data_IF_924677706488
#
_entry.id   IF_924677706488
#
_cell.length_a   1.000
_cell.length_b   1.000
_cell.length_c   1.000
_cell.angle_alpha   90.00
_cell.angle_beta   90.00
_cell.angle_gamma   90.00
#
_symmetry.space_group_name_H-M   'P 1'
#
loop_
_entity.id
_entity.type
_entity.pdbx_description
1 polymer ?
#
# COMPACT_ATOMS: atom_id res chain seq x y z
N UNK A 1 33.63 30.48 -71.98
CA UNK A 1 33.22 29.82 -71.27
C UNK A 1 33.37 30.11 -69.69
N UNK A 2 31.92 30.02 -69.02
CA UNK A 2 31.70 30.92 -67.92
C UNK A 2 31.68 29.68 -67.00
N UNK A 3 32.25 29.11 -66.11
CA UNK A 3 32.35 27.89 -65.44
C UNK A 3 31.25 28.47 -64.43
N UNK A 4 30.04 27.95 -63.85
CA UNK A 4 29.69 28.31 -62.69
C UNK A 4 29.82 27.70 -61.92
N UNK A 5 30.62 27.85 -60.72
CA UNK A 5 30.72 27.37 -59.20
C UNK A 5 29.27 27.07 -58.09
N UNK A 6 28.60 26.31 -58.29
CA UNK A 6 27.44 26.02 -57.54
C UNK A 6 27.60 25.65 -56.22
N UNK A 7 28.12 27.06 -55.16
CA UNK A 7 27.76 26.60 -53.92
C UNK A 7 26.91 25.87 -53.23
N UNK A 8 26.80 24.63 -52.97
CA UNK A 8 25.95 24.11 -52.16
C UNK A 8 25.94 24.50 -50.84
N UNK A 9 25.40 25.19 -50.13
CA UNK A 9 25.62 25.32 -48.49
C UNK A 9 24.76 24.36 -48.01
N UNK A 10 25.46 23.49 -47.74
CA UNK A 10 24.25 22.76 -47.06
C UNK A 10 24.25 23.02 -45.27
N UNK A 11 23.43 23.42 -45.38
CA UNK A 11 22.70 24.00 -43.96
C UNK A 11 22.64 22.74 -43.20
N UNK A 12 23.18 22.55 -42.29
CA UNK A 12 23.43 21.70 -41.08
C UNK A 12 21.88 22.07 -40.00
N UNK A 13 20.97 22.11 -40.41
CA UNK A 13 20.28 22.29 -39.47
C UNK A 13 20.04 21.26 -37.75
N UNK A 14 21.05 21.72 -36.99
CA UNK A 14 21.05 20.67 -35.99
C UNK A 14 19.63 21.20 -35.75
N UNK A 15 18.63 20.57 -35.49
CA UNK A 15 17.38 20.04 -34.95
C UNK A 15 17.89 19.75 -33.69
N UNK A 16 18.45 20.60 -32.67
CA UNK A 16 17.89 20.28 -31.37
C UNK A 16 16.72 19.57 -31.24
N UNK A 17 16.61 18.36 -31.07
CA UNK A 17 15.40 17.73 -30.43
C UNK A 17 15.49 18.05 -29.60
N UNK A 18 14.56 19.37 -29.14
CA UNK A 18 14.12 19.88 -28.07
C UNK A 18 13.15 18.63 -27.11
N UNK A 19 13.77 18.01 -25.96
CA UNK A 19 13.45 16.28 -25.35
C UNK A 19 12.03 16.85 -24.77
N UNK A 20 11.21 16.38 -25.37
CA UNK A 20 10.05 16.49 -24.77
C UNK A 20 9.98 16.71 -23.32
N UNK A 21 9.72 17.84 -22.80
CA UNK A 21 9.00 17.98 -21.84
C UNK A 21 8.11 16.46 -21.03
N UNK A 22 8.67 15.93 -20.03
CA UNK A 22 7.51 14.96 -19.52
C UNK A 22 8.14 14.38 -18.19
N UNK A 23 6.94 13.57 -17.54
CA UNK A 23 7.14 13.02 -15.95
C UNK A 23 7.41 11.54 -16.19
N UNK A 24 8.13 10.86 -16.35
CA UNK A 24 8.18 9.59 -16.55
C UNK A 24 8.03 8.81 -15.50
N UNK A 25 7.90 9.36 -14.17
CA UNK A 25 7.32 8.53 -12.70
C UNK A 25 5.99 8.88 -12.99
N UNK A 26 5.30 9.59 -13.62
CA UNK A 26 4.20 9.71 -13.47
C UNK A 26 3.54 10.72 -14.80
N UNK A 27 2.29 9.52 -15.41
CA UNK A 27 1.60 9.58 -16.55
C UNK A 27 0.88 10.95 -16.58
N UNK A 28 -0.24 11.04 -15.44
CA UNK A 28 -1.06 11.93 -14.75
C UNK A 28 -0.34 13.67 -14.83
N UNK A 29 0.81 13.70 -14.78
CA UNK A 29 1.37 14.70 -14.37
C UNK A 29 1.56 16.03 -15.95
N UNK A 30 1.54 17.04 -16.01
CA UNK A 30 1.67 17.88 -17.25
C UNK A 30 2.69 18.69 -17.27
N UNK A 31 3.54 18.89 -17.82
CA UNK A 31 4.73 18.94 -18.28
C UNK A 31 5.07 20.35 -19.09
N UNK A 32 5.72 21.49 -18.90
CA UNK A 32 5.77 22.37 -20.30
C UNK A 32 7.50 23.41 -19.54
N UNK A 33 6.98 24.56 -20.46
CA UNK A 33 8.16 25.12 -20.22
C UNK A 33 10.25 24.50 -20.58
N UNK A 34 10.90 25.62 -20.89
CA UNK A 34 12.41 25.31 -20.60
C UNK A 34 12.93 26.36 -19.46
N UNK A 35 13.27 25.65 -18.43
CA UNK A 35 13.56 24.38 -18.11
C UNK A 35 12.00 23.34 -17.52
N UNK A 36 11.92 22.41 -17.81
CA UNK A 36 11.11 21.25 -17.95
C UNK A 36 10.59 22.00 -16.04
N UNK A 37 8.89 21.79 -16.09
CA UNK A 37 8.04 22.34 -14.90
C UNK A 37 7.23 20.95 -15.26
N UNK A 38 7.46 20.49 -14.02
CA UNK A 38 5.70 19.20 -14.19
C UNK A 38 4.93 19.80 -13.17
N UNK A 39 3.46 19.30 -13.37
CA UNK A 39 2.29 19.53 -12.30
C UNK A 39 1.33 18.88 -12.41
N UNK A 40 1.04 18.46 -11.27
CA UNK A 40 -0.10 17.48 -11.23
C UNK A 40 -1.45 18.47 -10.53
N UNK A 41 -2.09 17.62 -11.34
CA UNK A 41 -3.50 18.48 -11.11
C UNK A 41 -4.01 17.48 -9.62
N UNK A 42 -4.69 18.18 -8.36
CA UNK A 42 -4.73 17.82 -7.16
C UNK A 42 -6.19 18.07 -6.61
N UNK A 43 -6.60 19.47 -7.84
CA UNK A 43 -8.38 20.02 -7.47
C UNK A 43 -8.49 20.77 -8.42
N UNK A 44 -9.82 20.99 -8.56
CA UNK A 44 -9.97 22.19 -9.24
C UNK A 44 -9.26 23.68 -9.53
N UNK A 45 -8.77 23.78 -10.77
CA UNK A 45 -7.38 24.22 -11.15
C UNK A 45 -6.36 24.44 -10.13
N UNK A 46 -6.92 23.91 -9.11
CA UNK A 46 -5.03 23.37 -8.60
C UNK A 46 -4.14 22.50 -8.74
N UNK A 47 -2.95 23.35 -9.10
CA UNK A 47 -2.00 22.11 -9.49
C UNK A 47 -0.83 22.34 -8.08
N UNK A 48 -0.42 20.92 -8.43
CA UNK A 48 0.71 20.78 -7.10
C UNK A 48 2.07 20.82 -8.16
N UNK A 49 3.44 21.36 -8.19
CA UNK A 49 4.43 21.28 -9.30
C UNK A 49 5.14 19.98 -8.29
N UNK A 50 5.78 18.86 -9.37
CA UNK A 50 6.05 17.56 -8.52
C UNK A 50 7.73 17.44 -9.42
N UNK A 51 8.83 16.88 -8.82
CA UNK A 51 9.65 16.46 -9.09
C UNK A 51 9.85 15.08 -9.56
N UNK A 52 10.04 15.05 -11.16
CA UNK A 52 9.70 13.88 -12.30
C UNK A 52 11.66 13.04 -12.29
N UNK A 53 12.24 13.58 -11.66
CA UNK A 53 13.26 13.16 -11.68
C UNK A 53 13.01 11.81 -10.49
N UNK A 54 12.32 11.85 -9.22
CA UNK A 54 11.78 11.18 -8.15
C UNK A 54 11.26 10.52 -8.08
N UNK A 55 10.09 9.41 -7.72
CA UNK A 55 9.01 9.20 -7.01
C UNK A 55 8.24 10.13 -6.52
N UNK A 56 7.06 10.41 -7.16
CA UNK A 56 6.22 11.21 -6.88
C UNK A 56 5.60 10.87 -5.28
N UNK A 57 5.48 11.95 -4.39
CA UNK A 57 4.94 11.84 -2.44
C UNK A 57 3.53 10.86 -2.86
N UNK A 58 3.29 9.93 -1.55
CA UNK A 58 2.09 9.33 -2.20
C UNK A 58 0.58 10.47 -1.63
N UNK A 59 0.82 11.26 -0.50
CA UNK A 59 0.10 12.13 -0.41
C UNK A 59 -0.59 12.63 -1.50
N UNK A 60 0.25 13.56 -2.66
CA UNK A 60 0.36 14.14 -3.56
C UNK A 60 -0.78 13.03 -4.49
N UNK A 61 0.11 11.42 -4.44
CA UNK A 61 -0.65 10.67 -5.46
C UNK A 61 -2.24 10.83 -5.44
N UNK A 62 -2.43 10.48 -3.70
CA UNK A 62 -3.93 10.36 -3.23
C UNK A 62 -4.60 11.52 -3.63
N UNK A 63 -4.26 12.55 -3.14
CA UNK A 63 -5.27 13.74 -3.82
C UNK A 63 -5.38 14.04 -5.45
N UNK A 64 -4.51 13.63 -6.22
CA UNK A 64 -4.78 13.45 -7.51
C UNK A 64 -5.57 11.85 -8.10
N UNK A 65 -5.24 11.17 -7.30
CA UNK A 65 -6.23 9.93 -7.45
C UNK A 65 -7.81 10.65 -6.99
N UNK A 66 -7.98 11.08 -6.25
CA UNK A 66 -9.34 11.71 -5.46
C UNK A 66 -9.77 12.70 -6.43
N UNK A 67 -9.10 13.84 -6.91
CA UNK A 67 -9.56 14.66 -7.76
C UNK A 67 -10.10 13.85 -9.23
N UNK A 68 -8.91 12.87 -9.85
CA UNK A 68 -9.33 12.09 -11.11
C UNK A 68 -10.62 11.33 -10.81
N UNK A 69 -11.24 10.52 -9.71
CA UNK A 69 -12.08 9.97 -9.54
C UNK A 69 -13.73 10.86 -9.01
N UNK A 70 -13.41 11.82 -8.82
CA UNK A 70 -14.54 12.77 -8.46
C UNK A 70 -14.73 13.63 -10.53
N UNK A 71 -13.91 12.99 -11.00
CA UNK A 71 -14.07 13.89 -12.82
C UNK A 71 -14.17 12.25 -13.67
N UNK A 72 -14.08 11.35 -12.98
CA UNK A 72 -14.96 10.42 -13.52
C UNK A 72 -13.62 9.56 -14.49
N UNK A 73 -12.54 10.46 -14.00
CA UNK A 73 -11.28 10.08 -14.96
C UNK A 73 -10.67 9.01 -14.73
N UNK A 74 -9.85 7.85 -15.60
CA UNK A 74 -9.29 6.52 -15.10
C UNK A 74 -8.50 6.61 -13.88
N UNK A 75 -8.31 5.91 -13.12
CA UNK A 75 -7.82 5.74 -11.67
C UNK A 75 -7.60 4.75 -11.49
N UNK A 76 -8.43 3.48 -11.85
CA UNK A 76 -8.24 2.05 -11.88
C UNK A 76 -8.52 1.24 -12.23
N UNK A 77 -8.14 0.16 -13.17
CA UNK A 77 -8.70 -0.92 -13.95
C UNK A 77 -9.74 -0.85 -13.97
N UNK A 78 -10.41 -1.11 -15.33
CA UNK A 78 -11.99 -0.97 -15.56
C UNK A 78 -12.63 -2.50 -14.73
N UNK A 79 -12.21 -3.12 -13.76
CA UNK A 79 -12.61 -3.93 -12.68
C UNK A 79 -13.40 -3.61 -11.50
N UNK A 80 -12.53 -2.28 -10.82
CA UNK A 80 -12.68 -1.65 -9.47
C UNK A 80 -13.46 -0.84 -9.28
N UNK A 81 -14.64 -0.24 -10.41
CA UNK A 81 -15.62 0.46 -10.04
C UNK A 81 -14.96 2.08 -8.95
N UNK A 82 -15.83 3.01 -8.19
CA UNK A 82 -15.11 4.01 -7.81
C UNK A 82 -14.59 3.73 -6.56
N UNK A 83 -13.61 4.62 -6.05
CA UNK A 83 -12.58 4.03 -4.65
C UNK A 83 -13.84 4.10 -3.43
N UNK A 84 -13.83 3.62 -3.19
CA UNK A 84 -14.81 2.98 -1.57
C UNK A 84 -13.82 3.91 -0.49
N UNK A 85 -14.15 4.53 0.27
CA UNK A 85 -13.75 5.20 1.56
C UNK A 85 -13.62 3.66 2.39
N UNK A 86 -13.16 2.73 2.13
CA UNK A 86 -13.32 1.26 3.32
C UNK A 86 -12.17 1.11 3.31
N UNK A 87 -11.15 1.44 3.78
CA UNK A 87 -9.93 1.13 4.09
C UNK A 87 -9.64 0.68 5.41
N UNK A 88 -9.98 -0.90 5.57
CA UNK A 88 -9.63 -1.98 7.08
C UNK A 88 -8.74 -3.21 6.28
N UNK A 89 -8.64 -3.52 5.33
CA UNK A 89 -7.56 -4.57 4.81
C UNK A 89 -6.92 -4.27 3.93
N UNK A 90 -7.32 -3.72 3.17
CA UNK A 90 -6.84 -2.66 1.60
C UNK A 90 -6.37 -1.35 1.92
N UNK A 91 -5.03 -0.74 2.13
CA UNK A 91 -4.70 0.46 1.34
C UNK A 91 -5.39 0.97 0.56
N UNK A 92 -6.45 0.44 -0.08
CA UNK A 92 -7.11 0.99 -1.36
C UNK A 92 -8.31 2.06 -0.62
N UNK A 93 -8.50 2.15 0.07
CA UNK A 93 -9.16 3.53 0.72
C UNK A 93 -8.19 4.41 0.33
N UNK A 94 -8.94 5.33 -0.62
CA UNK A 94 -8.86 6.29 -1.04
C UNK A 94 -9.52 7.34 -0.34
N UNK A 95 -8.60 8.57 0.28
CA UNK A 95 -9.60 9.82 1.14
C UNK A 95 -8.73 10.86 0.28
N UNK A 96 -9.38 11.98 0.45
CA UNK A 96 -9.04 13.47 -0.10
C UNK A 96 -7.69 13.78 1.38
N UNK A 97 -6.29 13.40 0.83
CA UNK A 97 -5.57 14.28 2.03
C UNK A 97 -4.99 15.42 2.22
N UNK A 98 -4.97 15.72 3.65
CA UNK A 98 -3.92 16.77 3.42
C UNK A 98 -2.24 16.84 3.40
N UNK A 99 -1.83 17.59 3.15
CA UNK A 99 -0.41 17.33 2.25
C UNK A 99 0.50 18.25 2.83
N UNK A 100 1.83 18.28 3.19
CA UNK A 100 2.32 19.52 3.84
C UNK A 100 3.10 20.07 2.40
N UNK A 101 3.91 21.16 1.87
CA UNK A 101 4.31 21.63 0.86
C UNK A 101 5.72 20.52 0.51
N UNK A 102 6.22 19.07 1.42
CA UNK A 102 7.01 18.17 0.57
C UNK A 102 6.75 17.00 -0.35
N UNK A 103 4.92 17.00 0.50
CA UNK A 103 4.43 15.85 -0.13
C UNK A 103 4.18 14.83 0.84
N UNK A 104 4.47 15.09 2.07
CA UNK A 104 4.29 14.13 3.38
C UNK A 104 2.48 14.67 3.82
N UNK A 105 2.20 13.37 4.29
CA UNK A 105 1.13 13.44 5.05
C UNK A 105 1.09 14.86 6.17
N UNK A 106 0.31 15.58 6.00
CA UNK A 106 -0.35 16.08 7.72
C UNK A 106 -0.60 14.98 8.73
N UNK A 107 0.07 15.01 9.51
CA UNK A 107 -0.25 13.91 10.72
C UNK A 107 -2.03 13.88 11.20
N UNK A 108 -2.43 15.06 10.98
CA UNK A 108 -3.99 14.86 11.11
C UNK A 108 -4.88 14.99 10.04
N UNK A 109 -5.56 14.33 9.88
CA UNK A 109 -6.49 14.51 8.63
C UNK A 109 -8.05 14.34 9.25
N UNK A 110 -8.62 15.32 7.94
CA UNK A 110 -10.14 15.03 8.45
C UNK A 110 -11.00 14.96 7.11
N UNK A 111 -12.47 14.60 6.99
CA UNK A 111 -12.89 13.90 6.13
C UNK A 111 -14.06 15.29 5.83
N UNK A 112 -13.94 16.16 5.04
CA UNK A 112 -14.58 17.73 4.88
C UNK A 112 -15.86 18.00 6.34
N UNK A 113 -15.79 17.15 7.13
CA UNK A 113 -16.72 17.03 8.15
C UNK A 113 -16.09 16.92 9.27
N UNK A 114 -16.80 16.99 10.89
CA UNK A 114 -15.83 17.44 12.26
C UNK A 114 -15.17 15.87 12.26
N UNK A 115 -15.16 15.12 11.42
CA UNK A 115 -14.43 13.82 12.26
C UNK A 115 -13.28 13.85 11.25
N UNK A 116 -11.93 13.54 12.21
CA UNK A 116 -10.80 13.88 12.19
C UNK A 116 -9.83 12.63 12.74
N UNK A 117 -8.64 12.17 12.25
CA UNK A 117 -8.00 11.22 12.82
C UNK A 117 -6.13 11.07 12.21
N UNK A 118 -5.33 10.90 13.01
CA UNK A 118 -4.12 10.78 12.88
C UNK A 118 -3.69 9.64 12.43
N UNK A 119 -2.68 10.12 11.28
CA UNK A 119 -2.07 9.19 10.11
C UNK A 119 -0.55 8.83 10.53
N UNK A 120 0.04 7.67 10.04
CA UNK A 120 1.43 7.87 9.59
C UNK A 120 1.85 8.13 8.34
N UNK A 121 3.64 8.40 7.94
CA UNK A 121 4.06 8.78 6.56
C UNK A 121 3.61 7.89 5.69
N UNK A 122 3.22 6.98 5.73
CA UNK A 122 2.23 5.94 4.62
C UNK A 122 0.97 6.64 4.50
N UNK A 123 0.09 7.57 4.97
CA UNK A 123 -1.18 7.66 5.28
C UNK A 123 -2.40 6.97 5.94
N UNK A 124 -1.68 6.04 6.61
CA UNK A 124 -2.29 4.92 7.17
C UNK A 124 -3.28 5.11 8.79
N UNK A 125 -4.24 5.25 9.00
CA UNK A 125 -5.08 5.57 9.94
C UNK A 125 -4.48 4.70 11.26
N UNK A 126 -3.80 6.02 12.42
CA UNK A 126 -3.31 5.44 13.31
C UNK A 126 -4.46 5.02 14.81
N UNK A 127 -5.47 5.84 14.58
CA UNK A 127 -6.35 6.41 15.75
C UNK A 127 -7.87 6.73 15.40
N UNK A 128 -8.54 6.31 16.50
CA UNK A 128 -9.94 6.44 16.67
C UNK A 128 -10.05 7.45 15.60
N UNK A 129 -11.13 7.63 15.19
CA UNK A 129 -11.59 8.71 14.45
C UNK A 129 -12.21 9.75 15.80
N UNK A 130 -12.03 10.66 15.40
CA UNK A 130 -11.87 11.86 17.06
C UNK A 130 -13.27 13.22 16.36
N UNK A 131 -13.18 14.13 16.64
CA UNK A 131 -13.50 15.45 16.31
C UNK A 131 -12.80 16.24 15.88
N UNK A 132 -12.19 17.58 15.60
CA UNK A 132 -11.54 18.63 15.37
C UNK A 132 -10.70 19.04 16.23
N UNK A 133 -11.24 18.64 17.83
CA UNK A 133 -9.99 18.73 18.81
C UNK A 133 -8.91 17.40 19.25
N UNK A 134 -9.30 16.75 17.90
CA UNK A 134 -8.07 15.78 18.06
C UNK A 134 -6.54 16.04 18.22
N UNK A 135 -5.90 15.48 18.44
CA UNK A 135 -4.79 16.20 18.84
C UNK A 135 -3.56 15.20 17.97
N UNK A 136 -3.33 15.26 17.10
CA UNK A 136 -2.11 14.56 16.57
C UNK A 136 -0.29 15.13 16.38
N UNK A 137 0.36 14.92 17.85
CA UNK A 137 1.71 15.96 18.18
C UNK A 137 2.56 15.95 16.96
N UNK A 138 2.45 14.12 16.15
CA UNK A 138 3.85 14.54 15.47
C UNK A 138 3.05 13.54 14.27
N UNK A 139 3.50 13.50 12.88
CA UNK A 139 3.55 12.51 12.03
C UNK A 139 4.44 11.29 12.36
N UNK A 140 3.99 10.34 12.55
CA UNK A 140 4.43 8.91 13.00
C UNK A 140 5.16 8.25 11.83
N UNK A 141 6.76 7.96 11.24
CA UNK A 141 7.13 7.15 10.23
C UNK A 141 6.90 5.66 10.32
N UNK A 142 7.07 5.54 9.21
CA UNK A 142 7.06 3.45 8.93
C UNK A 142 8.32 3.76 8.55
N UNK A 143 8.57 2.68 9.50
CA UNK A 143 10.51 2.06 9.29
C UNK A 143 10.47 0.77 8.57
N UNK A 144 8.90 -0.20 8.10
CA UNK A 144 9.15 -1.31 8.00
C UNK A 144 8.27 -1.19 7.14
N UNK A 145 8.26 -2.25 5.75
CA UNK A 145 7.27 -2.52 5.03
C UNK A 145 7.32 -3.66 4.51
N UNK A 146 6.45 -4.67 4.72
CA UNK A 146 6.13 -6.15 4.25
C UNK A 146 5.49 -6.16 3.10
N UNK A 147 5.76 -6.78 1.53
CA UNK A 147 5.16 -7.22 0.83
C UNK A 147 4.82 -8.06 0.50
N UNK A 148 3.48 -8.87 0.47
CA UNK A 148 3.30 -10.27 0.11
C UNK A 148 2.85 -10.02 -1.85
N UNK A 149 3.62 -10.70 -2.30
CA UNK A 149 3.75 -11.10 -3.50
C UNK A 149 2.94 -12.00 -4.25
N UNK A 150 2.01 -12.45 -4.78
CA UNK A 150 1.83 -13.78 -5.24
C UNK A 150 1.52 -13.31 -7.03
N UNK A 151 2.56 -14.20 -7.81
CA UNK A 151 2.59 -14.80 -9.24
C UNK A 151 1.63 -15.74 -10.33
N UNK A 152 1.51 -15.19 -11.05
CA UNK A 152 1.02 -15.81 -11.78
C UNK A 152 1.58 -17.56 -11.98
N UNK A 153 0.80 -18.44 -12.62
CA UNK A 153 1.49 -19.31 -12.87
C UNK A 153 2.49 -19.66 -13.86
N UNK A 154 4.22 -20.44 -13.67
CA UNK A 154 5.00 -20.34 -14.40
C UNK A 154 5.32 -21.60 -15.29
N UNK A 155 5.67 -21.52 -16.37
CA UNK A 155 6.08 -22.66 -17.10
C UNK A 155 7.00 -23.78 -16.02
N UNK A 156 7.97 -23.41 -15.37
CA UNK A 156 9.11 -23.89 -14.51
C UNK A 156 8.97 -23.26 -13.54
N UNK A 157 9.54 -24.22 -12.74
CA UNK A 157 9.88 -23.77 -10.95
C UNK A 157 10.74 -22.81 -10.87
N UNK A 158 10.34 -22.03 -10.12
CA UNK A 158 11.12 -20.33 -9.67
C UNK A 158 12.30 -20.74 -9.09
N UNK A 159 13.13 -20.85 -9.08
CA UNK A 159 14.64 -20.21 -8.73
C UNK A 159 14.80 -19.86 -7.16
N UNK A 160 14.72 -20.30 -6.18
CA UNK A 160 14.52 -19.45 -4.56
C UNK A 160 16.06 -19.01 -4.51
N UNK A 161 16.80 -19.65 -5.35
CA UNK A 161 18.17 -19.23 -4.52
C UNK A 161 18.51 -17.47 -5.17
N UNK A 162 18.32 -17.87 -6.44
CA UNK A 162 18.92 -15.69 -6.89
C UNK A 162 17.78 -15.11 -6.15
N UNK A 163 16.71 -15.52 -6.07
CA UNK A 163 14.97 -14.71 -5.68
C UNK A 163 15.25 -13.58 -5.17
N UNK A 164 16.14 -13.18 -3.47
CA UNK A 164 16.64 -11.87 -3.09
C UNK A 164 17.19 -11.00 -3.68
N UNK A 165 18.02 -11.45 -4.92
CA UNK A 165 19.10 -10.53 -5.55
C UNK A 165 18.02 -10.02 -6.41
N UNK A 166 17.57 -10.73 -6.81
CA UNK A 166 16.58 -10.36 -8.68
C UNK A 166 15.25 -9.30 -8.29
N UNK A 167 14.48 -9.29 -6.81
CA UNK A 167 13.66 -8.94 -6.26
C UNK A 167 14.10 -7.56 -6.18
N UNK A 168 15.45 -7.58 -5.50
CA UNK A 168 16.03 -6.33 -4.99
C UNK A 168 16.39 -5.64 -6.11
N UNK A 169 17.31 -6.16 -6.94
CA UNK A 169 17.63 -5.23 -8.13
C UNK A 169 16.29 -4.62 -9.04
N UNK A 170 15.30 -5.60 -9.15
CA UNK A 170 13.75 -5.07 -10.08
C UNK A 170 13.36 -3.34 -9.58
N UNK A 171 13.10 -4.38 -8.10
CA UNK A 171 12.65 -3.20 -7.34
C UNK A 171 13.87 -1.40 -7.48
N UNK A 172 15.12 -1.54 -6.95
CA UNK A 172 15.38 -0.63 -7.39
C UNK A 172 16.20 -0.19 -8.75
N UNK A 173 15.79 -1.31 -10.16
CA UNK A 173 15.41 -0.58 -11.35
C UNK A 173 14.52 0.34 -11.38
N UNK A 174 13.39 -0.31 -10.94
CA UNK A 174 11.70 0.33 -11.31
C UNK A 174 11.40 1.73 -10.62
N UNK A 175 12.23 1.36 -9.17
CA UNK A 175 11.42 2.66 -8.42
C UNK A 175 12.44 3.55 -7.96
N UNK A 176 13.26 4.50 -9.41
CA UNK A 176 14.14 5.31 -8.99
C UNK A 176 15.72 5.19 -8.25
N UNK A 177 16.24 3.86 -8.81
CA UNK A 177 17.65 3.71 -7.83
C UNK A 177 16.92 3.43 -6.57
N UNK A 178 15.94 2.85 -5.92
CA UNK A 178 15.61 2.89 -4.29
C UNK A 178 16.64 2.12 -3.70
N UNK A 179 17.44 2.19 -3.10
CA UNK A 179 18.07 1.99 -2.26
C UNK A 179 17.88 -0.09 -1.89
N UNK A 180 18.33 -0.33 -2.76
CA UNK A 180 18.67 -2.01 -2.49
C UNK A 180 19.01 -2.85 -1.22
N UNK A 181 19.89 -2.11 -0.74
CA UNK A 181 19.86 -3.00 0.67
C UNK A 181 19.09 -2.77 1.85
N UNK A 182 17.79 -1.75 1.66
CA UNK A 182 16.62 -1.81 2.45
C UNK A 182 15.75 -3.05 2.20
N UNK A 183 16.34 -3.76 1.58
CA UNK A 183 15.58 -5.45 0.77
C UNK A 183 16.39 -6.75 2.19
N UNK A 184 15.32 -6.04 3.23
CA UNK A 184 16.11 -7.32 3.97
C UNK A 184 16.12 -8.83 4.02
N UNK A 185 14.81 -9.21 4.02
CA UNK A 185 14.74 -10.68 3.82
C UNK A 185 13.60 -10.83 2.45
N UNK A 186 14.14 -11.87 1.68
CA UNK A 186 12.79 -12.38 0.87
C UNK A 186 12.75 -14.07 0.73
N UNK A 187 11.39 -14.30 0.85
CA UNK A 187 10.75 -16.05 1.12
C UNK A 187 10.10 -16.36 0.12
N UNK A 188 9.87 -17.13 0.07
CA UNK A 188 9.08 -17.75 -1.31
C UNK A 188 8.44 -19.35 -0.38
N UNK A 189 7.09 -19.18 -1.28
CA UNK A 189 6.51 -20.23 -0.83
C UNK A 189 5.94 -20.80 -1.89
N UNK A 190 6.25 -22.13 -2.92
CA UNK A 190 6.09 -22.01 -4.20
C UNK A 190 4.25 -22.53 -4.10
N UNK A 191 3.82 -23.04 -2.90
CA UNK A 191 2.53 -23.77 -2.73
C UNK A 191 1.48 -22.69 -3.23
N UNK A 192 1.70 -21.49 -2.75
CA UNK A 192 1.14 -20.52 -2.59
C UNK A 192 1.27 -19.41 -4.10
N UNK A 193 2.76 -19.74 -4.54
CA UNK A 193 2.98 -18.70 -5.57
C UNK A 193 3.37 -17.54 -5.01
N UNK A 194 3.82 -17.61 -3.76
CA UNK A 194 3.82 -15.95 -2.72
C UNK A 194 5.38 -15.78 -2.58
N UNK A 195 5.73 -14.36 -2.83
CA UNK A 195 6.79 -13.96 -2.36
C UNK A 195 6.86 -12.95 -1.16
N UNK A 196 7.16 -13.24 -0.19
CA UNK A 196 7.32 -12.07 0.81
C UNK A 196 8.34 -11.43 0.62
N UNK A 197 8.33 -10.40 0.48
CA UNK A 197 9.46 -9.24 0.68
C UNK A 197 9.43 -8.28 1.83
N UNK A 198 10.78 -8.03 2.58
CA UNK A 198 10.61 -7.36 4.12
C UNK A 198 11.45 -6.47 3.67
N UNK A 199 11.19 -5.28 3.51
CA UNK A 199 11.86 -3.65 3.29
C UNK A 199 12.14 -3.00 4.92
N UNK A 200 13.32 -2.80 5.44
CA UNK A 200 13.63 -1.84 5.86
C UNK A 200 14.27 -1.03 6.51
N UNK A 201 14.16 0.19 6.58
CA UNK A 201 14.71 1.03 7.46
C UNK A 201 15.54 1.38 9.07
N UNK A 202 16.36 1.68 9.60
CA UNK A 202 16.60 2.32 10.92
C UNK A 202 15.54 3.25 11.30
N UNK A 203 15.05 2.51 12.90
CA UNK A 203 14.40 3.30 13.07
C UNK A 203 15.15 5.09 14.00
N UNK A 204 14.15 6.00 13.06
CA UNK A 204 14.70 7.48 13.59
C UNK A 204 15.74 8.02 11.77
N UNK A 205 15.25 6.26 11.07
CA UNK A 205 15.95 7.14 9.44
C UNK A 205 14.90 7.76 8.61
N UNK A 206 15.55 9.29 8.62
CA UNK A 206 14.43 10.43 8.14
C UNK A 206 15.08 10.22 6.22
N UNK A 207 16.59 9.54 6.02
CA UNK A 207 16.91 9.80 4.79
C UNK A 207 16.10 9.04 3.68
N UNK A 208 15.85 7.84 4.17
CA UNK A 208 14.85 6.91 3.40
C UNK A 208 13.11 6.92 3.24
N UNK A 209 12.42 6.69 2.60
CA UNK A 209 11.14 6.32 2.53
C UNK A 209 10.69 5.34 1.58
N UNK A 210 10.52 4.21 2.47
CA UNK A 210 9.92 3.23 2.42
C UNK A 210 8.44 2.93 1.82
N UNK A 211 7.97 3.84 1.83
CA UNK A 211 5.94 3.90 1.67
C UNK A 211 6.18 4.33 0.40
N UNK A 212 6.65 5.14 -0.34
CA UNK A 212 6.46 5.52 -1.93
C UNK A 212 6.77 4.33 -3.29
N UNK A 213 8.09 3.98 -2.83
CA UNK A 213 8.02 2.46 -3.40
C UNK A 213 7.01 1.45 -2.91
N UNK A 214 6.42 1.22 -2.07
CA UNK A 214 5.59 0.22 -1.86
C UNK A 214 4.40 0.83 -2.59
N UNK A 215 4.04 2.07 -2.55
CA UNK A 215 3.05 2.09 -3.02
C UNK A 215 2.58 2.02 -4.27
N UNK A 216 3.56 2.73 -5.51
CA UNK A 216 4.24 2.40 -6.78
C UNK A 216 4.44 1.03 -6.83
N UNK A 217 4.22 0.05 -6.22
CA UNK A 217 4.33 -1.13 -6.75
C UNK A 217 2.72 -1.49 -6.19
N UNK A 218 2.10 -1.41 -5.43
CA UNK A 218 0.96 -1.76 -5.16
C UNK A 218 0.00 -0.96 -6.43
N UNK A 219 0.43 -0.31 -6.94
CA UNK A 219 -0.76 0.55 -8.07
C UNK A 219 0.08 -0.38 -9.53
N UNK A 220 1.10 -0.40 -9.66
CA UNK A 220 1.37 -1.69 -10.51
C UNK A 220 0.84 -3.14 -10.73
N UNK A 221 0.72 -3.74 -9.53
CA UNK A 221 -0.01 -4.48 -9.59
C UNK A 221 -1.47 -4.51 -9.63
N UNK A 222 -1.88 -4.07 -8.62
CA UNK A 222 -3.54 -4.15 -8.72
C UNK A 222 -4.29 -3.06 -9.24
N UNK A 223 -4.05 -2.19 -9.92
CA UNK A 223 -4.57 -1.14 -10.12
C UNK A 223 -4.03 -0.52 -11.17
N UNK A 224 -3.31 0.35 -11.68
CA UNK A 224 -2.57 0.64 -13.27
C UNK A 224 -1.53 1.35 -12.79
N UNK A 225 -0.45 0.69 -13.41
CA UNK A 225 1.14 1.44 -13.61
C UNK A 225 0.67 3.16 -13.10
N UNK A 226 1.99 3.85 -12.81
CA UNK A 226 1.64 5.34 -12.50
C UNK A 226 2.83 5.43 -13.45
N UNK A 227 3.44 5.23 -13.82
CA UNK A 227 4.84 5.35 -14.63
C UNK A 227 4.16 6.14 -16.12
N UNK A 228 4.41 6.28 -17.17
CA UNK A 228 4.12 6.75 -18.15
C UNK A 228 4.20 5.65 -18.81
N UNK A 229 5.57 4.65 -18.84
CA UNK A 229 5.77 3.38 -19.72
C UNK A 229 4.57 2.15 -19.74
N UNK A 230 3.82 3.13 -18.94
CA UNK A 230 2.27 1.90 -18.97
C UNK A 230 3.12 0.10 -18.32
N UNK A 231 4.13 -0.27 -17.99
CA UNK A 231 4.84 -1.57 -17.81
C UNK A 231 4.52 -2.25 -16.38
N UNK A 232 4.31 -3.53 -16.02
CA UNK A 232 3.79 -3.66 -14.82
C UNK A 232 4.84 -4.08 -14.09
N UNK A 233 4.85 -4.26 -13.02
CA UNK A 233 5.75 -4.91 -12.19
C UNK A 233 6.40 -6.35 -12.31
N UNK A 234 7.08 -6.72 -12.79
CA UNK A 234 7.31 -8.30 -13.00
C UNK A 234 8.86 -8.70 -13.01
N UNK A 235 9.81 -8.84 -11.84
CA UNK A 235 11.20 -9.49 -12.18
C UNK A 235 11.39 -10.22 -12.88
N UNK A 236 12.90 -10.38 -13.06
CA UNK A 236 12.96 -11.77 -13.52
C UNK A 236 14.38 -12.30 -12.91
N UNK A 237 13.33 -13.59 -12.91
CA UNK A 237 14.29 -14.80 -11.48
C UNK A 237 14.44 -15.88 -12.26
N UNK A 238 15.85 -16.57 -12.44
CA UNK A 238 17.04 -17.71 -13.42
C UNK A 238 15.87 -17.32 -14.79
N UNK A 239 16.40 -16.18 -15.41
CA UNK A 239 15.32 -16.09 -16.34
C UNK A 239 14.25 -15.86 -17.12
N UNK A 240 13.30 -16.22 -16.26
CA UNK A 240 12.18 -16.24 -15.98
C UNK A 240 10.92 -15.02 -15.71
N UNK A 241 10.56 -14.43 -16.51
CA UNK A 241 9.58 -13.26 -15.99
C UNK A 241 8.71 -13.82 -15.16
N UNK A 242 8.42 -13.30 -13.94
CA UNK A 242 7.00 -13.20 -12.98
C UNK A 242 6.22 -11.89 -13.26
N UNK A 243 5.21 -12.72 -13.64
CA UNK A 243 3.72 -11.75 -13.66
C UNK A 243 3.17 -11.82 -12.56
N UNK A 244 3.03 -10.38 -11.91
CA UNK A 244 2.10 -10.20 -10.22
C UNK A 244 0.72 -10.05 -10.42
N UNK A 245 -0.13 -11.33 -9.84
CA UNK A 245 -1.25 -11.49 -9.79
C UNK A 245 -1.96 -10.28 -9.06
N UNK A 246 -1.06 -10.46 -7.66
CA UNK A 246 -1.90 -9.67 -6.80
C UNK A 246 -0.83 -9.35 -5.60
N UNK A 247 -1.27 -8.39 -4.81
CA UNK A 247 0.09 -7.62 -3.43
C UNK A 247 -0.86 -7.21 -2.46
N UNK A 248 -0.17 -7.37 -0.97
CA UNK A 248 -0.62 -6.86 -0.39
C UNK A 248 0.42 -6.21 0.70
N UNK A 249 -0.04 -5.16 1.06
CA UNK A 249 1.11 -4.28 1.85
C UNK A 249 0.73 -3.70 3.20
N UNK A 250 1.95 -3.96 4.13
CA UNK A 250 1.91 -3.77 5.13
C UNK A 250 2.74 -3.20 5.75
N UNK A 251 2.35 -1.83 6.45
CA UNK A 251 3.09 -1.22 6.82
C UNK A 251 3.49 -1.05 8.51
N UNK A 252 4.66 -1.34 9.01
CA UNK A 252 5.02 -0.91 10.15
C UNK A 252 5.50 0.10 10.94
N UNK A 253 4.75 0.57 12.44
CA UNK A 253 5.52 2.04 12.60
C UNK A 253 6.18 1.91 13.32
N UNK A 254 7.08 3.26 13.91
CA UNK A 254 8.47 3.93 14.41
C UNK A 254 7.89 3.03 16.04
N UNK A 255 6.22 3.63 15.93
CA UNK A 255 5.26 3.78 17.05
C UNK A 255 4.15 2.77 16.93
N UNK A 256 3.68 2.37 18.52
CA UNK A 256 2.16 1.58 17.42
C UNK A 256 1.61 2.34 17.75
N UNK A 257 0.25 1.76 16.91
CA UNK A 257 -0.90 2.81 16.69
C UNK A 257 -1.92 2.55 17.80
N UNK A 258 -2.54 3.92 18.21
CA UNK A 258 -3.35 4.36 19.31
C UNK A 258 -5.12 4.27 19.09
N UNK A 259 -5.33 2.84 18.66
CA UNK A 259 -6.87 2.78 19.06
C UNK A 259 -7.40 2.09 20.06
N UNK A 260 -8.58 2.88 20.50
CA UNK A 260 -9.25 2.81 21.65
C UNK A 260 -10.32 1.83 21.40
N UNK A 261 -11.24 0.97 22.34
CA UNK A 261 -12.36 0.20 21.85
C UNK A 261 -13.69 0.98 22.25
N UNK A 262 -13.31 2.86 22.40
CA UNK A 262 -14.36 3.53 22.64
C UNK A 262 -15.18 3.61 21.99
N UNK A 263 -15.37 3.57 20.59
CA UNK A 263 -15.96 4.06 18.92
C UNK A 263 -16.27 2.21 18.83
N UNK A 264 -16.72 1.36 19.18
CA UNK A 264 -17.08 0.02 19.05
C UNK A 264 -18.53 0.36 18.90
N UNK A 265 -19.11 0.03 17.96
CA UNK A 265 -20.51 0.30 17.54
C UNK A 265 -21.22 -0.20 18.84
N UNK A 266 -22.61 0.32 19.44
CA UNK A 266 -23.28 -0.80 20.09
C UNK A 266 -23.73 -2.47 19.72
N UNK A 267 -23.74 -2.54 18.17
CA UNK A 267 -23.85 -3.81 17.74
C UNK A 267 -22.96 -5.22 18.19
N UNK A 268 -21.66 -4.06 17.95
CA UNK A 268 -20.12 -4.95 17.93
C UNK A 268 -20.18 -5.82 19.32
N UNK A 269 -20.58 -4.72 20.50
CA UNK A 269 -20.62 -4.78 21.72
C UNK A 269 -21.77 -5.78 22.36
N UNK A 270 -22.80 -5.26 21.73
CA UNK A 270 -24.21 -6.85 22.05
C UNK A 270 -23.68 -7.98 21.28
N UNK A 271 -23.03 -8.41 19.92
CA UNK A 271 -22.35 -9.55 19.56
C UNK A 271 -21.07 -10.55 20.49
N UNK A 272 -20.08 -9.25 20.88
CA UNK A 272 -19.52 -9.45 22.01
C UNK A 272 -19.94 -10.36 23.20
N UNK A 273 -20.62 -9.65 23.94
CA UNK A 273 -21.83 -10.05 24.85
C UNK A 273 -22.20 -11.43 24.70
N UNK A 274 -22.82 -11.38 23.94
CA UNK A 274 -24.05 -13.01 23.22
C UNK A 274 -23.28 -13.66 23.29
N UNK A 275 -22.34 -13.90 22.73
CA UNK A 275 -20.67 -14.92 22.41
C UNK A 275 -20.47 -15.49 23.73
N UNK A 276 -20.19 -14.44 24.56
CA UNK A 276 -19.20 -14.53 25.98
C UNK A 276 -20.21 -15.22 26.82
N UNK A 277 -21.79 -14.59 26.86
CA UNK A 277 -22.82 -15.54 27.47
C UNK A 277 -22.95 -17.28 27.01
N UNK A 278 -23.17 -17.53 25.20
CA UNK A 278 -23.18 -18.52 25.50
C UNK A 278 -22.14 -19.61 25.75
N UNK A 279 -20.80 -18.89 25.41
CA UNK A 279 -19.76 -19.35 26.26
C UNK A 279 -19.78 -20.08 27.59
N UNK A 280 -19.79 -19.14 28.30
CA UNK A 280 -20.57 -19.29 29.58
C UNK A 280 -21.56 -20.31 30.12
N UNK A 281 -22.76 -19.96 29.64
CA UNK A 281 -23.86 -20.67 29.36
C UNK A 281 -23.14 -22.53 29.46
N UNK A 282 -22.88 -22.70 28.25
CA UNK A 282 -22.31 -23.74 27.38
C UNK A 282 -21.44 -24.74 28.55
N UNK A 283 -20.67 -23.40 28.93
CA UNK A 283 -19.24 -24.33 30.51
C UNK A 283 -20.61 -24.71 31.51
N UNK A 284 -21.66 -24.48 32.31
CA UNK A 284 -22.28 -24.45 33.35
C UNK A 284 -23.33 -25.55 32.77
N UNK A 285 -23.51 -25.74 31.49
CA UNK A 285 -24.13 -26.76 31.21
C UNK A 285 -23.36 -28.02 31.27
N UNK A 286 -22.55 -27.98 30.47
CA UNK A 286 -21.29 -29.27 30.35
C UNK A 286 -20.75 -29.65 32.84
N UNK A 287 -20.90 -28.47 32.94
CA UNK A 287 -20.41 -28.55 34.34
C UNK A 287 -21.73 -29.08 35.02
N UNK A 288 -22.71 -28.43 35.19
CA UNK A 288 -23.84 -29.73 35.59
C UNK A 288 -23.91 -31.20 34.85
N UNK A 289 -24.16 -31.53 33.73
CA UNK A 289 -24.04 -32.53 33.23
C UNK A 289 -22.96 -33.65 33.75
N UNK A 290 -21.74 -33.10 33.92
CA UNK A 290 -20.96 -34.10 34.82
C UNK A 290 -20.89 -34.24 36.12
N UNK A 291 -21.55 -33.17 37.06
CA UNK A 291 -22.08 -33.84 37.99
C UNK A 291 -22.86 -34.25 38.27
N UNK A 292 -23.71 -34.62 37.36
CA UNK A 292 -25.58 -35.32 37.30
C UNK A 292 -24.58 -36.89 37.19
N UNK A 293 -24.06 -36.54 36.51
CA UNK A 293 -23.05 -38.21 35.95
C UNK A 293 -22.42 -39.31 36.95
N UNK A 294 -21.53 -38.11 37.61
CA UNK A 294 -21.09 -38.54 39.05
C UNK A 294 -22.14 -38.75 39.79
N UNK A 295 -23.42 -38.35 40.23
CA UNK A 295 -24.26 -38.58 41.17
C UNK A 295 -24.92 -39.81 40.46
N UNK A 296 -25.09 -40.21 39.72
CA UNK A 296 -25.18 -41.68 38.67
C UNK A 296 -24.56 -42.61 39.15
N UNK A 297 -23.41 -42.54 39.07
CA UNK A 297 -22.44 -43.55 39.05
C UNK A 297 -21.93 -43.84 40.45
N UNK A 298 -22.03 -42.90 41.31
CA UNK A 298 -22.07 -42.80 43.04
C UNK A 298 -22.77 -43.94 43.38
N UNK A 299 -24.22 -43.37 42.70
CA UNK A 299 -25.72 -44.29 43.54
C UNK A 299 -25.46 -45.66 42.40
N UNK A 300 -25.07 -45.99 41.95
CA UNK A 300 -24.95 -47.33 41.24
C UNK A 300 -24.16 -47.98 41.98
N UNK A 301 -22.83 -47.72 41.80
CA UNK A 301 -21.67 -48.78 42.70
C UNK A 301 -22.34 -48.68 44.13
N UNK A 302 -23.30 -47.66 44.98
CA UNK A 302 -23.39 -48.14 46.03
C UNK A 302 -24.40 -49.37 46.32
N UNK A 303 -25.49 -49.41 45.83
CA UNK A 303 -26.71 -50.34 44.95
C UNK A 303 -25.92 -51.57 44.68
N UNK A 304 -24.77 -51.41 44.30
CA UNK A 304 -23.93 -52.91 43.64
C UNK A 304 -22.98 -53.54 44.89
N UNK A 305 -22.17 -52.69 46.00
CA UNK A 305 -22.24 -52.80 47.15
C UNK A 305 -23.21 -53.42 48.38
N UNK A 306 -24.66 -52.99 48.25
CA UNK A 306 -25.31 -53.33 48.86
C UNK A 306 -26.27 -54.64 49.03
N UNK A 307 -25.96 -54.93 47.16
CA UNK A 307 -26.47 -56.21 46.71
C UNK A 307 -25.84 -57.31 46.98
N UNK A 308 -24.31 -57.15 47.59
CA UNK A 308 -23.20 -58.16 47.93
C UNK A 308 -23.35 -58.70 49.37
#
# INVERSE_FOLDING_TARGET
MKTWILLLLASFALGASAQACSCETMKWATCDGNPCGCYLLVNNGEQQKVDCTKLIPKCYLMKAEMYRARKNLDTRSTLGGKPVETAFVDNDGIYDPECENDGKFRAKQCNNTEKCWCVNSAGVRRTDKGDKDLKCEKLVETHFVRLQLTHKETPQPVDATGLKTAIADAINKRYQNFNKDLVDSVKYDPDARMIVVDVKKEIGDRTADVTQMAYYMEKDVKILPLFKSQEKFAPVVGGQKLEMENILVYYVDEEAPTFTMQNLSGGIIAVIVVVVLAVVIGLLVLFFLRKRDKKRYNKTQQREMDAM
#
